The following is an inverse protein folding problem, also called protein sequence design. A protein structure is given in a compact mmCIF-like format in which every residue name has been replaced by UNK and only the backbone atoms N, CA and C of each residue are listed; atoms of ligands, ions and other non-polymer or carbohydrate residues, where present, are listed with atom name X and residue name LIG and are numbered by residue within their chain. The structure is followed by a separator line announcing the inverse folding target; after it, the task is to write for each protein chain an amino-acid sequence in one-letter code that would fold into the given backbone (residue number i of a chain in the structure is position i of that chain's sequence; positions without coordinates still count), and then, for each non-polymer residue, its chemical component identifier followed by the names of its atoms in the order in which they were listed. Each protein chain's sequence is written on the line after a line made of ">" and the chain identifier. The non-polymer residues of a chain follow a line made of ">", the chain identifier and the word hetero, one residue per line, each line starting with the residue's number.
data_IF_460334617818
#
_entry.id   IF_460334617818
#
_cell.length_a   1.000
_cell.length_b   1.000
_cell.length_c   1.000
_cell.angle_alpha   90.00
_cell.angle_beta   90.00
_cell.angle_gamma   90.00
#
_symmetry.space_group_name_H-M   'P 1'
#
loop_
_entity.id
_entity.type
_entity.pdbx_description
1 polymer ?
#
# COMPACT_ATOMS: atom_id res chain seq x y z
N UNK A 1 24.26 -12.25 -7.58
CA UNK A 1 23.32 -13.01 -6.73
C UNK A 1 23.01 -13.83 -7.76
N UNK A 2 22.60 -14.86 -6.88
CA UNK A 2 22.26 -15.95 -7.73
C UNK A 2 20.11 -16.25 -7.76
N UNK A 3 19.62 -16.59 -8.55
CA UNK A 3 18.14 -16.59 -8.56
C UNK A 3 18.03 -17.69 -8.05
N UNK A 4 16.59 -17.98 -7.42
CA UNK A 4 16.22 -19.75 -7.29
C UNK A 4 16.06 -20.46 -8.55
N UNK A 5 16.49 -21.48 -8.67
CA UNK A 5 16.85 -22.33 -9.86
C UNK A 5 15.32 -21.88 -10.46
N UNK A 6 14.25 -22.40 -9.56
CA UNK A 6 12.78 -22.65 -10.26
C UNK A 6 12.74 -20.94 -10.77
N UNK A 7 12.99 -19.92 -10.51
CA UNK A 7 12.64 -18.39 -11.02
C UNK A 7 13.84 -18.22 -12.69
N UNK A 8 14.76 -19.02 -12.24
CA UNK A 8 15.52 -18.90 -13.44
C UNK A 8 15.36 -19.36 -14.22
N UNK A 9 14.77 -21.16 -14.55
CA UNK A 9 14.62 -21.65 -15.33
C UNK A 9 13.54 -21.08 -16.30
N UNK A 10 12.77 -20.85 -15.50
CA UNK A 10 11.44 -20.45 -15.91
C UNK A 10 11.65 -18.48 -17.15
N UNK A 11 12.39 -17.54 -16.64
CA UNK A 11 12.40 -16.84 -17.27
C UNK A 11 14.20 -17.03 -18.11
N UNK A 12 14.30 -17.52 -17.77
CA UNK A 12 15.58 -18.09 -19.16
C UNK A 12 14.94 -18.47 -20.71
N UNK A 13 13.99 -19.28 -20.23
CA UNK A 13 13.48 -19.83 -21.61
C UNK A 13 12.47 -18.43 -22.18
N UNK A 14 11.99 -17.47 -21.30
CA UNK A 14 11.06 -16.35 -21.67
C UNK A 14 12.04 -15.03 -22.13
N UNK A 15 13.57 -14.95 -21.46
CA UNK A 15 14.39 -14.02 -21.97
C UNK A 15 15.47 -14.23 -23.11
N UNK A 16 15.42 -15.72 -23.49
CA UNK A 16 16.09 -16.29 -24.65
C UNK A 16 17.92 -16.17 -24.11
N UNK A 17 18.68 -16.65 -22.85
CA UNK A 17 19.88 -16.33 -23.02
C UNK A 17 19.88 -16.36 -21.37
N UNK A 18 21.75 -16.21 -21.27
CA UNK A 18 22.03 -16.31 -19.97
C UNK A 18 21.50 -14.80 -19.04
N UNK A 19 21.40 -15.10 -17.95
CA UNK A 19 20.41 -14.45 -16.65
C UNK A 19 21.28 -13.89 -16.08
N UNK A 20 21.47 -12.38 -15.98
CA UNK A 20 22.37 -11.64 -15.42
C UNK A 20 21.07 -10.57 -14.01
N UNK A 21 21.42 -11.31 -12.62
CA UNK A 21 21.05 -10.72 -11.26
C UNK A 21 21.23 -9.91 -11.00
N UNK A 22 21.04 -8.37 -10.60
CA UNK A 22 21.43 -7.11 -9.69
C UNK A 22 20.27 -7.41 -8.42
N UNK A 23 20.74 -7.25 -7.29
CA UNK A 23 19.99 -6.83 -6.42
C UNK A 23 19.57 -5.55 -6.53
N UNK A 24 18.51 -5.45 -5.95
CA UNK A 24 17.65 -4.30 -5.79
C UNK A 24 17.62 -3.38 -4.20
N UNK A 25 17.76 -2.72 -3.86
CA UNK A 25 17.73 -2.31 -2.53
C UNK A 25 16.01 -1.61 -2.48
N UNK A 26 15.40 -1.82 -1.29
CA UNK A 26 14.27 -0.99 -0.94
C UNK A 26 13.19 -2.09 -0.34
N UNK A 27 13.59 -3.27 -0.78
CA UNK A 27 12.10 -4.29 0.00
C UNK A 27 12.49 -4.65 1.26
N UNK A 28 11.76 -4.20 1.95
CA UNK A 28 12.07 -4.77 3.49
C UNK A 28 11.66 -6.26 3.68
N UNK A 29 10.50 -6.65 2.90
CA UNK A 29 9.89 -7.83 3.02
C UNK A 29 10.44 -9.12 2.18
N UNK A 30 10.45 -8.88 1.19
CA UNK A 30 10.60 -9.45 -0.24
C UNK A 30 12.46 -9.67 -0.67
N UNK A 31 13.21 -10.60 -1.22
CA UNK A 31 13.84 -10.37 -2.27
C UNK A 31 13.39 -9.81 -3.31
N UNK A 32 14.36 -9.10 -3.91
CA UNK A 32 14.00 -8.08 -5.45
C UNK A 32 15.40 -8.03 -5.83
N UNK A 33 15.71 -8.49 -7.30
CA UNK A 33 16.72 -8.07 -8.18
C UNK A 33 16.37 -7.34 -9.72
N UNK A 34 17.27 -7.23 -10.32
CA UNK A 34 16.83 -6.51 -11.54
C UNK A 34 17.48 -7.74 -12.38
N UNK A 35 16.75 -8.67 -13.48
CA UNK A 35 17.00 -9.65 -13.71
C UNK A 35 17.36 -9.12 -15.43
N UNK A 36 18.26 -9.21 -16.09
CA UNK A 36 18.62 -9.21 -17.83
C UNK A 36 18.48 -10.35 -18.09
N UNK A 37 18.48 -10.42 -19.67
CA UNK A 37 18.37 -11.35 -20.05
C UNK A 37 18.40 -10.57 -22.06
N UNK A 38 19.42 -10.62 -22.73
CA UNK A 38 20.02 -10.26 -24.30
C UNK A 38 19.38 -8.55 -23.92
N UNK A 39 18.45 -7.76 -24.61
CA UNK A 39 17.86 -6.37 -24.61
C UNK A 39 16.51 -6.54 -23.58
N UNK A 40 16.27 -7.50 -22.86
CA UNK A 40 14.96 -7.22 -21.91
C UNK A 40 15.48 -7.04 -20.21
N UNK A 41 14.73 -6.31 -19.76
CA UNK A 41 14.84 -6.60 -17.92
C UNK A 41 13.75 -6.22 -17.66
N UNK A 42 13.60 -7.21 -16.51
CA UNK A 42 12.40 -7.92 -14.97
C UNK A 42 12.92 -7.17 -13.69
N UNK A 43 11.90 -6.90 -13.16
CA UNK A 43 11.93 -6.70 -11.79
C UNK A 43 11.69 -8.33 -11.22
N UNK A 44 12.50 -9.05 -10.64
CA UNK A 44 11.53 -10.02 -9.75
C UNK A 44 11.88 -10.01 -8.68
N UNK A 45 10.66 -10.50 -7.76
CA UNK A 45 10.59 -11.03 -6.47
C UNK A 45 10.59 -12.46 -5.99
N UNK A 46 11.06 -13.02 -4.82
CA UNK A 46 10.69 -14.05 -4.31
C UNK A 46 10.95 -13.72 -2.98
N UNK A 47 10.35 -14.95 -2.38
CA UNK A 47 10.24 -15.26 -0.84
C UNK A 47 10.07 -16.51 -0.59
N UNK A 48 11.55 -17.28 0.32
CA UNK A 48 11.33 -18.64 0.60
C UNK A 48 10.00 -18.78 1.50
N UNK A 49 10.12 -17.77 2.76
CA UNK A 49 8.58 -18.15 3.57
C UNK A 49 7.61 -17.28 3.39
N UNK A 50 7.23 -17.57 2.42
CA UNK A 50 5.80 -16.32 1.59
C UNK A 50 5.03 -16.96 2.05
N UNK A 51 3.64 -15.95 2.88
CA UNK A 51 2.18 -16.60 2.96
C UNK A 51 2.07 -16.93 1.63
N UNK A 52 0.83 -17.99 1.73
CA UNK A 52 0.16 -18.63 1.07
C UNK A 52 -0.86 -17.07 -0.12
N UNK A 53 -0.29 -17.07 -1.43
CA UNK A 53 -1.21 -15.68 -1.74
C UNK A 53 -0.68 -14.89 -2.16
N UNK A 54 0.22 -14.56 -1.24
CA UNK A 54 1.56 -13.70 -1.62
C UNK A 54 1.35 -12.54 -2.83
N UNK A 55 2.46 -13.70 -3.87
CA UNK A 55 2.08 -12.90 -5.42
C UNK A 55 1.01 -12.92 -6.05
N UNK A 56 0.03 -13.67 -6.03
CA UNK A 56 -1.07 -13.59 -6.41
C UNK A 56 -1.57 -12.22 -5.65
N UNK A 57 -1.32 -12.24 -4.78
CA UNK A 57 -2.49 -10.63 -4.39
C UNK A 57 -1.75 -9.42 -4.82
N UNK A 58 -0.61 -9.63 -4.77
CA UNK A 58 0.24 -8.36 -5.40
C UNK A 58 0.04 -8.30 -6.96
N UNK A 59 0.24 -9.55 -7.88
CA UNK A 59 -0.52 -9.69 -9.22
C UNK A 59 -1.89 -9.02 -9.57
N UNK A 60 -2.87 -9.20 -8.98
CA UNK A 60 -4.08 -8.82 -8.91
C UNK A 60 -4.38 -7.26 -8.77
N UNK A 61 -3.57 -6.82 -7.46
CA UNK A 61 -3.35 -5.14 -6.77
C UNK A 61 -3.03 -4.40 -8.08
N UNK A 62 -1.44 -4.81 -9.18
CA UNK A 62 -1.52 -4.13 -10.11
C UNK A 62 -2.20 -4.70 -11.37
N UNK A 63 -2.58 -5.51 -11.26
CA UNK A 63 -3.70 -5.86 -12.52
C UNK A 63 -5.08 -4.68 -12.47
N UNK A 64 -5.58 -4.36 -11.03
CA UNK A 64 -7.01 -3.68 -10.79
C UNK A 64 -6.25 -2.36 -11.13
N UNK A 65 -5.43 -1.63 -10.34
CA UNK A 65 -4.86 -0.68 -10.90
C UNK A 65 -4.45 0.08 -12.56
N UNK A 66 -4.00 -1.19 -12.96
CA UNK A 66 -3.91 -0.87 -14.45
C UNK A 66 -4.93 -0.68 -15.33
N UNK A 67 -5.89 -2.06 -14.94
CA UNK A 67 -7.06 -1.12 -15.52
C UNK A 67 -7.77 -0.20 -15.43
N UNK A 68 -7.53 0.86 -14.48
CA UNK A 68 -8.19 1.74 -14.15
C UNK A 68 -7.57 2.35 -15.25
N UNK A 69 -6.65 2.51 -16.11
CA UNK A 69 -6.20 3.73 -17.21
C UNK A 69 -5.64 5.04 -16.13
N UNK A 70 -5.56 5.51 -15.35
CA UNK A 70 -5.76 6.38 -15.03
C UNK A 70 -3.86 6.76 -13.97
N UNK A 71 -3.15 5.69 -13.61
CA UNK A 71 -1.97 5.93 -12.92
C UNK A 71 -1.00 4.83 -13.57
N UNK A 72 0.13 5.00 -13.87
CA UNK A 72 0.94 3.86 -14.40
C UNK A 72 1.36 2.64 -13.12
N UNK A 73 1.09 1.36 -13.42
CA UNK A 73 1.83 0.50 -12.75
C UNK A 73 2.90 -0.66 -13.22
N UNK A 74 3.46 -1.39 -12.74
CA UNK A 74 4.33 -2.12 -13.42
C UNK A 74 3.66 -3.08 -14.78
N UNK A 75 3.79 -3.25 -15.77
CA UNK A 75 3.05 -5.15 -16.01
C UNK A 75 3.35 -6.11 -15.29
N UNK A 76 2.70 -6.49 -15.22
CA UNK A 76 2.49 -8.56 -14.40
C UNK A 76 2.82 -9.11 -15.58
N UNK A 77 4.06 -9.69 -15.89
CA UNK A 77 5.08 -11.06 -16.95
C UNK A 77 4.39 -12.12 -16.64
N UNK A 78 4.77 -12.28 -15.38
CA UNK A 78 4.74 -13.89 -14.84
C UNK A 78 4.58 -13.87 -13.46
N UNK A 79 4.39 -14.95 -12.53
CA UNK A 79 4.62 -15.33 -11.44
C UNK A 79 3.87 -16.54 -10.91
N UNK A 80 4.54 -17.27 -9.92
CA UNK A 80 4.14 -18.32 -9.43
C UNK A 80 4.13 -18.76 -8.13
N UNK A 81 3.10 -18.78 -7.37
CA UNK A 81 3.02 -18.90 -6.07
C UNK A 81 2.90 -19.81 -5.71
N UNK A 82 2.76 -21.37 -6.42
CA UNK A 82 3.18 -22.78 -5.85
C UNK A 82 4.45 -23.25 -6.11
N UNK A 83 5.52 -22.36 -6.82
CA UNK A 83 7.03 -22.57 -6.68
C UNK A 83 7.66 -22.00 -5.37
N UNK A 84 8.92 -23.16 -5.75
CA UNK A 84 9.57 -22.70 -3.99
C UNK A 84 11.28 -22.39 -4.38
N UNK A 85 11.17 -21.30 -3.91
CA UNK A 85 10.22 -20.47 -3.22
C UNK A 85 9.60 -19.42 -4.08
N UNK A 86 8.51 -19.17 -4.01
CA UNK A 86 6.64 -17.82 -4.34
C UNK A 86 7.83 -16.70 -5.09
N UNK A 87 7.33 -16.23 -6.19
CA UNK A 87 7.78 -15.34 -7.13
C UNK A 87 7.02 -14.34 -7.98
N UNK A 88 7.35 -13.15 -8.70
CA UNK A 88 6.53 -12.62 -9.11
C UNK A 88 7.81 -11.77 -10.01
N UNK A 89 7.33 -11.29 -11.17
CA UNK A 89 8.22 -11.07 -12.59
C UNK A 89 7.33 -9.96 -13.21
N UNK A 90 7.86 -8.88 -13.00
CA UNK A 90 7.18 -7.15 -13.81
C UNK A 90 8.04 -6.57 -14.53
N UNK A 91 7.51 -5.75 -15.05
CA UNK A 91 7.99 -4.72 -16.54
C UNK A 91 9.13 -4.10 -15.28
N UNK A 92 10.15 -3.77 -16.17
CA UNK A 92 11.64 -3.07 -15.65
C UNK A 92 11.34 -1.06 -15.89
N UNK A 93 10.87 -0.90 -15.08
CA UNK A 93 10.62 0.40 -15.29
C UNK A 93 12.06 1.23 -15.16
N UNK A 94 12.42 2.32 -15.78
CA UNK A 94 13.16 2.68 -15.89
C UNK A 94 13.06 4.29 -15.01
N UNK A 95 13.25 4.20 -13.90
CA UNK A 95 13.54 5.45 -13.20
C UNK A 95 14.42 6.01 -12.65
N UNK A 96 14.37 7.40 -12.24
CA UNK A 96 15.14 8.35 -11.73
C UNK A 96 14.94 9.67 -11.02
N UNK A 97 15.32 10.39 -11.41
CA UNK A 97 14.66 12.04 -10.65
C UNK A 97 14.15 12.79 -11.69
N UNK A 98 12.66 12.98 -11.29
CA UNK A 98 11.90 13.45 -11.97
C UNK A 98 12.66 14.78 -12.88
N UNK A 99 12.23 14.98 -14.44
CA UNK A 99 13.35 16.09 -14.83
C UNK A 99 12.25 17.29 -14.50
N UNK A 100 11.03 17.30 -14.42
CA UNK A 100 10.36 18.71 -13.50
C UNK A 100 10.22 18.12 -12.29
N UNK A 101 10.16 18.57 -10.96
CA UNK A 101 9.90 18.03 -10.11
C UNK A 101 8.49 18.89 -9.87
N UNK A 102 8.30 19.40 -10.34
CA UNK A 102 6.68 20.76 -9.89
C UNK A 102 5.69 19.53 -10.95
N UNK A 103 5.82 19.57 -11.97
CA UNK A 103 5.13 18.64 -13.40
C UNK A 103 4.50 17.31 -12.88
N UNK A 104 5.73 16.55 -12.23
CA UNK A 104 5.28 15.37 -11.60
C UNK A 104 5.01 15.69 -10.61
N UNK A 105 4.71 16.30 -9.54
CA UNK A 105 3.86 16.61 -8.49
C UNK A 105 2.50 16.84 -8.59
N UNK A 106 2.46 17.08 -9.89
CA UNK A 106 1.01 18.09 -10.64
C UNK A 106 0.22 16.32 -11.20
N UNK A 107 1.00 15.85 -12.05
CA UNK A 107 0.57 15.30 -12.74
C UNK A 107 0.32 13.63 -11.53
N UNK A 108 1.03 13.36 -10.74
CA UNK A 108 0.98 12.22 -9.64
C UNK A 108 -0.49 12.81 -8.89
N UNK A 109 -0.73 14.35 -8.54
CA UNK A 109 -1.81 14.24 -7.44
C UNK A 109 -2.89 14.15 -8.42
N UNK A 110 -3.07 14.52 -9.54
CA UNK A 110 -3.96 14.52 -10.83
C UNK A 110 -4.84 12.95 -10.85
N UNK A 111 -3.73 11.82 -11.15
CA UNK A 111 -3.35 11.20 -11.49
C UNK A 111 -4.12 10.04 -10.31
N UNK A 112 -3.50 10.67 -8.73
CA UNK A 112 -3.95 10.12 -7.66
C UNK A 112 -5.62 10.17 -7.72
N UNK A 113 -6.07 11.60 -8.16
CA UNK A 113 -7.52 12.13 -7.47
C UNK A 113 -8.19 11.51 -8.75
N UNK A 114 -7.88 11.55 -9.57
CA UNK A 114 -8.98 10.17 -10.63
C UNK A 114 -8.71 8.73 -10.10
N UNK A 115 -8.17 8.40 -9.49
CA UNK A 115 -8.06 6.55 -8.99
C UNK A 115 -8.82 6.76 -8.03
N UNK A 116 -9.08 7.73 -7.02
CA UNK A 116 -10.12 7.94 -6.07
C UNK A 116 -11.43 8.16 -6.48
N UNK A 117 -11.48 9.29 -7.57
CA UNK A 117 -12.98 9.69 -8.06
C UNK A 117 -13.45 9.04 -9.17
N UNK A 118 -12.81 8.12 -9.73
CA UNK A 118 -13.32 7.57 -10.85
C UNK A 118 -13.42 6.08 -10.73
N UNK A 119 -13.00 5.15 -9.87
CA UNK A 119 -12.95 3.73 -9.59
C UNK A 119 -13.53 3.68 -8.26
N UNK A 120 -14.60 3.57 -8.29
CA UNK A 120 -15.70 3.36 -7.03
C UNK A 120 -15.64 1.77 -7.00
N UNK A 121 -16.31 1.76 -5.55
CA UNK A 121 -16.78 0.13 -5.58
C UNK A 121 -17.60 -0.18 -6.87
N UNK A 122 -17.89 -1.45 -7.32
CA UNK A 122 -18.92 -1.92 -8.01
C UNK A 122 -20.43 -1.96 -7.44
N UNK A 123 -19.77 -2.84 -6.55
CA UNK A 123 -21.44 -3.16 -5.03
C UNK A 123 -21.43 -1.98 -4.30
N UNK A 124 -20.56 -0.72 -3.94
CA UNK A 124 -21.26 0.03 -2.85
C UNK A 124 -20.54 -0.45 -1.89
N UNK A 125 -19.54 -1.80 -1.76
CA UNK A 125 -19.08 -1.85 -0.64
C UNK A 125 -17.49 -1.65 -0.49
N UNK A 126 -17.48 -1.88 0.56
CA UNK A 126 -15.59 -0.99 1.33
C UNK A 126 -14.96 -2.23 1.28
N UNK A 127 -13.42 -3.07 1.15
CA UNK A 127 -12.77 -4.29 0.66
C UNK A 127 -12.75 -4.63 -0.54
N UNK A 128 -12.52 -5.99 -0.18
CA UNK A 128 -12.54 -6.57 -1.68
C UNK A 128 -12.82 -7.85 -2.12
N UNK A 129 -12.95 -8.59 -2.73
CA UNK A 129 -13.51 -9.99 -3.23
C UNK A 129 -12.02 -11.14 -2.76
N UNK A 130 -10.76 -10.79 -2.27
CA UNK A 130 -10.15 -11.32 -1.46
C UNK A 130 -9.42 -10.68 -0.70
N UNK A 131 -8.95 -11.80 0.39
CA UNK A 131 -8.07 -11.01 1.11
C UNK A 131 -6.59 -10.86 0.37
N UNK A 132 -5.77 -9.62 1.23
CA UNK A 132 -4.22 -9.63 0.18
C UNK A 132 -3.10 -9.15 1.73
N UNK A 133 -1.81 -8.78 0.96
CA UNK A 133 -1.30 -8.40 2.06
C UNK A 133 -0.92 -7.00 1.89
N UNK A 134 -0.60 -6.39 3.18
CA UNK A 134 0.28 -5.33 3.44
C UNK A 134 1.69 -6.00 3.91
N UNK A 135 2.70 -5.61 3.12
CA UNK A 135 3.78 -6.44 2.98
C UNK A 135 3.55 -7.78 3.24
N UNK A 136 4.13 -8.16 4.55
CA UNK A 136 4.14 -10.25 4.56
C UNK A 136 2.70 -9.92 5.65
N UNK A 137 1.87 -8.89 6.13
CA UNK A 137 1.01 -9.12 7.01
C UNK A 137 -0.48 -8.94 6.53
N UNK A 138 -1.10 -10.31 6.69
CA UNK A 138 -2.82 -10.29 6.32
C UNK A 138 -3.74 -9.47 6.47
N UNK A 139 -4.03 -9.07 5.62
CA UNK A 139 -5.10 -8.05 4.98
C UNK A 139 -6.10 -8.12 4.85
N UNK A 140 -7.39 -8.62 5.80
CA UNK A 140 -8.34 -9.00 5.56
C UNK A 140 -9.14 -7.93 5.00
N UNK A 141 -10.26 -8.64 3.83
CA UNK A 141 -11.08 -7.21 2.50
C UNK A 141 -12.36 -7.88 2.70
N UNK A 142 -13.08 -8.92 3.62
CA UNK A 142 -14.28 -9.32 3.12
C UNK A 142 -15.13 -8.13 3.37
N UNK A 143 -16.01 -8.05 2.22
CA UNK A 143 -16.85 -6.88 2.01
C UNK A 143 -17.52 -6.19 3.19
N UNK A 144 -17.61 -5.04 3.14
CA UNK A 144 -18.73 -4.06 3.95
C UNK A 144 -19.16 -3.11 3.68
N UNK A 145 -20.75 -2.56 4.16
CA UNK A 145 -21.47 -1.29 4.14
C UNK A 145 -20.76 -0.51 4.83
N UNK A 146 -20.63 -0.44 5.50
CA UNK A 146 -19.89 0.85 7.16
C UNK A 146 -18.62 0.18 6.91
N UNK A 147 -17.64 1.69 6.89
CA UNK A 147 -16.45 1.86 6.83
C UNK A 147 -16.05 1.65 8.23
N UNK A 148 -16.58 2.53 9.29
CA UNK A 148 -16.73 2.31 10.16
C UNK A 148 -16.15 0.80 10.72
N UNK A 149 -17.10 0.11 10.71
CA UNK A 149 -17.20 -0.87 11.08
C UNK A 149 -15.88 -2.04 10.37
N UNK A 150 -15.89 -1.93 8.66
CA UNK A 150 -14.59 -1.95 7.92
C UNK A 150 -13.18 -1.59 8.66
N UNK A 151 -12.77 -0.63 8.89
CA UNK A 151 -11.45 0.30 9.59
C UNK A 151 -11.41 -0.21 11.06
N UNK A 152 -12.48 -0.10 11.71
CA UNK A 152 -12.37 -1.18 13.03
C UNK A 152 -12.22 -2.87 12.87
N UNK A 153 -12.73 -3.33 12.66
CA UNK A 153 -12.87 -5.18 12.43
C UNK A 153 -11.94 -5.66 11.71
N UNK A 154 -11.43 -4.82 10.77
CA UNK A 154 -10.73 -5.14 9.08
C UNK A 154 -9.29 -4.93 8.95
N UNK A 155 -9.22 -3.83 9.72
CA UNK A 155 -7.61 -2.59 10.00
C UNK A 155 -7.31 -2.60 11.18
N UNK A 156 -7.95 -2.28 12.45
CA UNK A 156 -7.42 -1.98 13.14
C UNK A 156 -7.28 -3.01 14.43
N UNK A 157 -8.35 -3.91 14.57
CA UNK A 157 -8.59 -4.75 15.46
C UNK A 157 -7.41 -6.12 15.29
N UNK A 158 -7.67 -6.37 13.92
CA UNK A 158 -6.70 -7.50 13.57
C UNK A 158 -5.08 -7.44 14.11
N UNK A 159 -4.63 -5.65 13.57
CA UNK A 159 -3.17 -5.04 13.82
C UNK A 159 -3.02 -5.00 15.20
N UNK A 160 -3.87 -4.55 16.41
CA UNK A 160 -4.13 -4.33 17.85
C UNK A 160 -3.52 -5.98 17.98
N UNK A 161 -4.10 -6.85 18.01
CA UNK A 161 -3.93 -8.42 18.67
C UNK A 161 -2.78 -9.07 18.06
N UNK A 162 -2.34 -8.69 17.08
CA UNK A 162 -0.89 -8.80 16.80
C UNK A 162 -0.01 -8.10 17.35
N UNK A 163 0.13 -6.72 17.40
CA UNK A 163 0.58 -5.54 18.30
C UNK A 163 0.92 -6.56 19.95
N UNK A 164 -0.35 -6.86 20.83
CA UNK A 164 -0.77 -7.59 21.66
C UNK A 164 -0.06 -9.06 22.09
N UNK A 165 0.02 -9.77 20.83
CA UNK A 165 0.79 -11.23 20.66
C UNK A 165 2.18 -10.88 21.05
N UNK A 166 2.89 -9.89 20.15
CA UNK A 166 4.60 -9.32 20.17
C UNK A 166 5.06 -8.88 21.02
N UNK A 167 3.65 -8.44 22.35
CA UNK A 167 4.84 -7.30 23.33
C UNK A 167 4.59 -6.32 22.92
N UNK A 168 3.96 -5.51 22.17
CA UNK A 168 4.29 -3.65 21.64
C UNK A 168 3.24 -3.38 22.25
N UNK A 169 2.21 -3.43 23.13
CA UNK A 169 1.24 -2.83 23.59
C UNK A 169 1.10 -2.77 25.31
N UNK A 170 2.29 -1.39 25.72
CA UNK A 170 2.11 -1.31 27.27
C UNK A 170 0.79 -0.62 27.60
N UNK A 171 0.27 -0.66 28.77
CA UNK A 171 -0.77 -0.75 29.41
C UNK A 171 -1.89 0.59 29.12
N UNK A 172 -1.26 1.61 28.66
CA UNK A 172 -1.54 2.81 27.98
C UNK A 172 -1.70 2.85 26.81
N UNK A 173 -1.26 2.28 25.83
CA UNK A 173 -1.56 2.41 24.47
C UNK A 173 -2.56 1.55 24.52
N UNK A 174 -2.56 -0.20 25.10
CA UNK A 174 -3.88 -0.49 24.65
C UNK A 174 -5.05 0.00 24.98
N UNK A 175 -4.68 0.76 26.14
CA UNK A 175 -6.39 1.73 26.59
C UNK A 175 -6.59 2.73 25.62
N UNK A 176 -5.73 2.94 25.07
CA UNK A 176 -6.00 4.13 24.00
C UNK A 176 -6.49 3.58 22.78
N UNK A 177 -5.85 2.20 22.16
CA UNK A 177 -6.76 1.88 21.19
C UNK A 177 -7.90 1.16 21.38
N UNK A 178 -8.12 0.65 22.35
CA UNK A 178 -9.49 -0.54 23.16
C UNK A 178 -10.49 1.31 22.70
N UNK A 179 -10.30 2.50 23.49
CA UNK A 179 -11.40 3.32 23.54
C UNK A 179 -11.28 4.12 22.16
N UNK A 180 -10.39 4.45 21.24
CA UNK A 180 -10.58 4.33 19.42
C UNK A 180 -11.59 2.94 19.01
N UNK A 181 -11.33 2.06 19.27
CA UNK A 181 -12.09 1.01 18.80
C UNK A 181 -13.75 0.91 19.20
N UNK A 182 -13.76 1.01 20.09
CA UNK A 182 -15.08 1.38 21.16
C UNK A 182 -16.10 2.93 20.46
N UNK A 183 -15.20 3.46 20.28
CA UNK A 183 -16.16 5.27 20.08
C UNK A 183 -15.85 5.11 18.10
N UNK A 184 -15.58 4.28 17.63
CA UNK A 184 -15.37 3.91 16.47
C UNK A 184 -16.64 4.85 15.10
N UNK A 185 -17.65 4.38 16.10
CA UNK A 185 -19.05 5.23 15.72
C UNK A 185 -18.86 6.52 15.62
N UNK A 186 -18.78 7.00 16.92
CA UNK A 186 -18.69 8.83 17.22
C UNK A 186 -17.75 9.23 16.75
N UNK A 187 -16.57 8.49 16.26
CA UNK A 187 -15.50 9.69 15.84
C UNK A 187 -15.47 9.59 14.50
N UNK A 188 -16.67 8.61 13.63
CA UNK A 188 -16.89 8.86 12.16
C UNK A 188 -18.67 9.61 12.29
N UNK A 189 -19.23 9.65 12.95
CA UNK A 189 -20.42 10.26 13.15
C UNK A 189 -20.41 11.90 12.04
N UNK A 190 -21.70 11.83 11.00
CA UNK A 190 -21.72 12.41 10.29
C UNK A 190 -21.01 12.74 9.24
N UNK A 191 -19.95 12.13 8.87
CA UNK A 191 -18.86 11.75 7.49
C UNK A 191 -19.73 10.57 6.74
N UNK A 192 -20.24 10.68 5.85
CA UNK A 192 -20.33 9.86 5.02
C UNK A 192 -18.70 9.65 3.75
N UNK A 193 -18.38 8.16 4.23
CA UNK A 193 -17.44 7.87 3.30
C UNK A 193 -17.68 7.08 1.97
N UNK A 194 -16.77 7.26 1.09
CA UNK A 194 -17.12 6.87 -0.52
C UNK A 194 -16.14 5.42 -0.43
N UNK A 195 -16.45 4.43 -0.76
CA UNK A 195 -15.30 3.12 -1.03
C UNK A 195 -15.28 3.66 -2.43
N UNK A 196 -13.36 3.73 -2.43
CA UNK A 196 -13.15 3.66 -3.73
C UNK A 196 -11.84 3.22 -3.87
N UNK A 197 -11.14 2.59 -4.80
CA UNK A 197 -9.97 1.79 -5.27
C UNK A 197 -8.60 2.80 -4.98
N UNK A 198 -8.08 2.60 -3.85
CA UNK A 198 -6.70 2.92 -2.93
C UNK A 198 -5.78 2.07 -3.57
N UNK A 199 -4.11 2.91 -3.55
CA UNK A 199 -2.75 1.60 -3.59
C UNK A 199 -3.11 0.69 -2.21
N UNK A 200 -3.59 1.61 -1.25
CA UNK A 200 -3.84 1.06 0.49
C UNK A 200 -1.76 0.35 0.88
N UNK A 201 -1.19 0.97 0.24
CA UNK A 201 0.70 1.43 0.68
C UNK A 201 1.35 2.04 0.19
N UNK A 202 0.53 3.41 0.10
CA UNK A 202 1.19 4.73 -0.42
C UNK A 202 2.28 5.58 0.25
N UNK A 203 3.29 5.62 0.50
CA UNK A 203 4.76 6.07 1.07
C UNK A 203 5.66 6.75 0.17
N UNK A 204 6.61 7.22 0.28
CA UNK A 204 7.94 7.75 -0.71
C UNK A 204 8.42 6.68 -1.20
N UNK A 205 8.83 4.93 -0.63
CA UNK A 205 9.19 4.04 -1.30
C UNK A 205 8.41 3.22 -2.33
N UNK A 206 6.77 3.59 -2.96
CA UNK A 206 6.18 2.87 -3.56
C UNK A 206 5.67 3.56 -4.50
N UNK A 207 6.14 4.48 -4.86
CA UNK A 207 6.53 5.79 -6.42
C UNK A 207 7.52 5.32 -7.09
N UNK A 208 7.61 5.73 -8.44
CA UNK A 208 8.46 5.91 -9.25
C UNK A 208 8.15 6.46 -9.98
N UNK A 209 10.04 7.86 -10.49
CA UNK A 209 9.64 8.84 -11.72
C UNK A 209 10.50 8.21 -12.96
N UNK A 210 9.40 7.43 -13.54
CA UNK A 210 9.85 7.14 -14.93
C UNK A 210 9.65 8.68 -15.99
N UNK A 211 10.66 9.27 -15.77
CA UNK A 211 11.03 11.26 -16.06
C UNK A 211 9.93 11.87 -15.58
N UNK A 212 8.57 12.53 -15.95
CA UNK A 212 7.79 12.84 -15.01
C UNK A 212 6.76 12.14 -15.23
N UNK A 213 6.75 10.80 -15.12
CA UNK A 213 5.16 10.24 -15.51
C UNK A 213 5.49 9.50 -14.12
N UNK A 214 4.27 9.25 -13.15
CA UNK A 214 4.36 8.77 -11.84
C UNK A 214 4.08 7.12 -12.23
N UNK A 215 4.55 6.30 -11.47
CA UNK A 215 4.37 4.97 -11.51
C UNK A 215 4.18 4.17 -9.91
N UNK A 216 3.54 3.56 -9.98
CA UNK A 216 2.81 3.02 -8.48
C UNK A 216 3.46 1.77 -8.74
N UNK A 217 4.06 1.18 -7.52
CA UNK A 217 4.33 -0.13 -6.94
C UNK A 217 3.81 -0.76 -5.49
N UNK A 218 4.19 -1.99 -5.99
CA UNK A 218 3.92 -2.43 -4.12
C UNK A 218 2.13 -2.24 -3.69
N UNK A 219 1.63 -2.86 -4.50
CA UNK A 219 0.37 -2.41 -3.84
C UNK A 219 -0.42 -3.19 -3.29
N UNK A 220 -1.37 -2.65 -1.74
CA UNK A 220 -2.14 -3.87 -1.30
C UNK A 220 -3.71 -3.28 -1.19
N UNK A 221 -4.07 -3.29 -2.46
CA UNK A 221 -5.56 -2.51 -3.10
C UNK A 221 -6.72 -3.09 -2.05
N UNK A 222 -7.64 -2.05 -2.03
CA UNK A 222 -8.60 -2.49 -1.94
C UNK A 222 -9.78 -1.53 -2.00
N UNK A 223 -11.25 -1.54 -1.77
CA UNK A 223 -11.62 -0.24 -1.84
C UNK A 223 -12.08 0.18 -0.22
N UNK A 224 -11.56 1.63 -0.15
CA UNK A 224 -11.47 2.24 1.21
C UNK A 224 -12.03 3.35 0.80
N UNK A 225 -12.15 4.32 2.37
CA UNK A 225 -12.58 6.10 2.07
C UNK A 225 -11.28 6.59 1.65
N UNK A 226 -10.82 7.27 0.87
CA UNK A 226 -9.52 8.00 0.14
C UNK A 226 -8.64 8.57 1.43
N UNK A 227 -9.35 8.94 2.29
CA UNK A 227 -8.82 10.04 3.72
C UNK A 227 -7.89 9.35 3.87
N UNK A 228 -8.02 7.74 3.97
CA UNK A 228 -6.69 6.68 4.62
C UNK A 228 -5.69 6.90 3.89
N UNK A 229 -5.65 7.03 2.55
CA UNK A 229 -4.10 6.81 2.02
C UNK A 229 -4.15 8.41 1.48
N UNK A 230 -4.40 8.99 1.41
CA UNK A 230 -4.13 10.44 2.14
C UNK A 230 -3.10 10.91 3.08
N UNK A 231 -4.06 10.44 4.42
CA UNK A 231 -3.17 10.32 6.09
C UNK A 231 -1.69 9.62 5.64
N UNK A 232 -2.40 8.31 4.71
CA UNK A 232 -0.61 7.54 5.00
C UNK A 232 0.20 8.39 4.12
N UNK A 233 -0.07 9.46 2.68
CA UNK A 233 1.08 10.24 1.95
C UNK A 233 1.64 11.14 3.22
N UNK A 234 0.62 11.81 4.10
CA UNK A 234 1.22 12.98 5.29
C UNK A 234 1.97 12.59 6.31
N UNK A 235 2.02 10.87 6.61
CA UNK A 235 2.65 10.64 7.50
C UNK A 235 4.29 10.61 7.76
N UNK A 236 4.79 9.58 6.73
CA UNK A 236 6.38 9.66 6.48
C UNK A 236 7.03 10.71 5.52
N UNK A 237 6.16 11.52 4.48
CA UNK A 237 6.51 12.40 3.94
C UNK A 237 7.51 12.25 2.76
N UNK A 238 8.52 12.97 2.46
CA UNK A 238 8.62 12.35 1.28
C UNK A 238 8.18 12.18 -0.40
N UNK A 239 6.86 12.59 -0.41
CA UNK A 239 6.09 13.35 -1.29
C UNK A 239 6.92 14.78 -2.53
N UNK A 240 6.91 14.88 -3.60
CA UNK A 240 7.13 16.21 -4.14
C UNK A 240 6.52 17.49 -3.68
N UNK A 241 6.88 18.37 -3.42
CA UNK A 241 6.42 19.60 -3.28
C UNK A 241 4.98 20.00 -4.36
N UNK A 242 4.27 20.11 -3.48
CA UNK A 242 2.81 20.50 -4.44
C UNK A 242 1.94 19.52 -4.10
N UNK A 243 2.59 18.48 -4.05
CA UNK A 243 1.74 16.92 -4.56
C UNK A 243 0.35 17.28 -3.56
N UNK A 244 0.28 17.24 -2.51
CA UNK A 244 -0.97 17.47 -1.90
C UNK A 244 -2.04 18.49 -2.11
N UNK A 245 -1.31 20.01 -2.19
CA UNK A 245 -1.92 21.04 -2.80
C UNK A 245 -2.76 20.87 -4.32
N UNK A 246 -2.15 20.16 -5.18
CA UNK A 246 -2.81 19.38 -6.38
C UNK A 246 -3.77 18.73 -6.40
N UNK A 247 -3.78 17.41 -5.55
CA UNK A 247 -4.53 16.62 -4.70
C UNK A 247 -6.27 17.65 -4.46
N UNK A 248 -5.73 18.49 -3.30
CA UNK A 248 -7.09 19.46 -2.95
C UNK A 248 -7.65 19.85 -3.93
N UNK A 249 -6.59 20.18 -4.75
CA UNK A 249 -7.36 20.82 -5.84
C UNK A 249 -8.16 20.17 -6.94
N UNK A 250 -7.70 19.16 -7.18
CA UNK A 250 -7.98 18.16 -8.25
C UNK A 250 -9.22 17.04 -7.35
N UNK A 251 -9.54 16.78 -6.38
CA UNK A 251 -10.05 16.37 -5.54
C UNK A 251 -10.33 16.47 -4.03
N UNK A 252 -10.62 17.98 -4.34
CA UNK A 252 -10.89 18.08 -2.80
C UNK A 252 -11.38 17.26 -1.34
N UNK A 253 -10.53 17.21 -0.09
CA UNK A 253 -10.91 16.40 1.06
C UNK A 253 -11.90 17.40 1.53
N UNK A 254 -13.15 16.58 2.39
CA UNK A 254 -13.52 17.29 3.51
C UNK A 254 -13.15 17.83 4.48
N UNK A 255 -14.21 18.94 4.66
CA UNK A 255 -13.38 20.08 6.01
C UNK A 255 -13.04 19.44 7.13
N UNK A 256 -13.59 17.83 7.45
CA UNK A 256 -13.34 17.23 8.56
C UNK A 256 -12.30 16.80 8.58
N UNK A 257 -11.82 16.32 7.31
CA UNK A 257 -10.53 15.72 7.12
C UNK A 257 -9.30 15.99 8.34
N UNK A 258 -9.34 17.08 8.63
CA UNK A 258 -7.85 17.80 9.62
C UNK A 258 -8.13 17.09 11.04
N UNK A 259 -9.61 16.47 11.29
CA UNK A 259 -10.72 16.14 12.42
C UNK A 259 -9.82 14.49 11.86
N UNK A 260 -10.42 13.71 11.25
CA UNK A 260 -10.26 12.66 11.26
C UNK A 260 -9.31 11.99 10.30
N UNK A 261 -7.73 12.95 10.87
CA UNK A 261 -6.46 12.58 9.54
C UNK A 261 -5.89 11.35 11.10
N UNK A 262 -6.07 12.14 12.13
CA UNK A 262 -4.92 11.15 12.75
C UNK A 262 -5.84 9.85 13.61
N UNK A 263 -7.07 10.16 13.26
CA UNK A 263 -7.63 8.23 13.33
C UNK A 263 -7.06 7.02 11.61
N UNK A 264 -7.08 8.27 11.05
CA UNK A 264 -6.72 7.76 9.51
C UNK A 264 -5.22 6.87 9.36
N UNK A 265 -4.38 7.72 10.06
CA UNK A 265 -2.69 7.39 10.42
C UNK A 265 -2.65 6.06 11.04
N UNK A 266 -4.18 6.03 12.24
CA UNK A 266 -3.38 4.50 13.15
C UNK A 266 -3.51 3.16 12.41
N UNK A 267 -3.93 3.46 11.32
CA UNK A 267 -3.81 1.71 10.59
C UNK A 267 -1.87 1.70 10.15
N UNK A 268 -1.13 2.61 9.42
CA UNK A 268 -0.15 2.71 8.72
C UNK A 268 0.55 2.50 10.31
N UNK A 269 0.64 3.28 11.15
CA UNK A 269 1.31 3.17 12.44
C UNK A 269 1.47 2.41 12.70
N UNK A 270 0.19 1.08 13.21
CA UNK A 270 -0.09 0.03 14.37
C UNK A 270 0.76 -0.82 13.38
N UNK A 271 0.52 -1.15 11.31
CA UNK A 271 1.56 -2.11 11.01
C UNK A 271 2.74 -1.71 11.15
N UNK A 272 3.49 -0.53 11.02
CA UNK A 272 4.91 0.10 11.44
C UNK A 272 5.07 -0.35 12.61
N UNK A 273 4.40 -0.68 14.01
CA UNK A 273 4.83 -1.14 15.45
C UNK A 273 4.89 -2.22 15.39
N UNK A 274 4.94 -3.26 14.23
CA UNK A 274 4.24 -4.49 14.31
C UNK A 274 5.40 -4.76 13.55
N UNK A 275 5.96 -4.20 12.54
CA UNK A 275 7.35 -4.57 11.74
C UNK A 275 8.47 -3.77 12.47
N UNK A 276 8.33 -2.84 13.11
CA UNK A 276 9.54 -2.47 13.66
C UNK A 276 9.80 -1.88 15.59
N UNK A 277 8.70 -2.34 16.06
CA UNK A 277 8.88 -2.52 16.96
C UNK A 277 8.26 -0.56 17.94
N UNK A 278 9.17 -0.61 19.05
CA UNK A 278 8.40 0.66 19.83
C UNK A 278 8.62 1.81 19.20
N UNK A 279 9.45 1.85 18.12
CA UNK A 279 9.95 3.43 17.58
C UNK A 279 8.93 4.04 17.17
N UNK A 280 7.71 3.63 16.60
CA UNK A 280 6.52 4.25 16.30
C UNK A 280 5.45 4.38 17.13
N UNK A 281 5.72 3.38 18.45
CA UNK A 281 4.91 3.90 19.67
C UNK A 281 4.45 4.84 20.22
N UNK A 282 5.42 5.84 20.41
CA UNK A 282 5.06 7.44 20.53
C UNK A 282 4.06 7.90 19.76
N UNK A 283 4.80 7.58 18.65
CA UNK A 283 3.74 8.22 17.55
C UNK A 283 2.00 7.72 16.65
N UNK A 284 1.75 6.60 17.47
CA UNK A 284 0.24 5.76 17.82
C UNK A 284 -0.16 6.31 18.75
N UNK A 285 0.51 6.68 19.71
CA UNK A 285 0.23 7.14 21.08
C UNK A 285 -0.84 8.53 21.35
N UNK A 286 0.16 9.11 20.21
CA UNK A 286 0.00 10.58 20.25
C UNK A 286 -1.60 10.90 18.89
N UNK A 287 -1.69 9.99 17.88
CA UNK A 287 -2.11 9.56 17.11
C UNK A 287 -3.80 9.45 17.72
N UNK A 288 -3.91 8.58 18.61
CA UNK A 288 -4.73 8.22 19.23
C UNK A 288 -5.45 9.17 20.25
N UNK A 289 -4.85 10.10 20.98
CA UNK A 289 -4.98 10.83 21.86
C UNK A 289 -6.15 12.18 20.87
N UNK A 290 -4.83 12.30 19.74
CA UNK A 290 -5.53 12.95 19.18
C UNK A 290 -6.74 12.82 18.46
N UNK A 291 -7.29 11.72 18.06
CA UNK A 291 -8.17 11.06 17.30
C UNK A 291 -9.49 11.11 18.68
N UNK A 292 -8.84 10.99 19.67
CA UNK A 292 -10.15 10.77 20.71
C UNK A 292 -10.48 12.07 21.24
N UNK A 293 -9.83 13.47 21.31
CA UNK A 293 -10.01 14.64 21.46
C UNK A 293 -10.77 15.47 20.41
N UNK A 294 -10.76 14.84 18.64
CA UNK A 294 -11.55 15.39 17.51
C UNK A 294 -12.82 15.75 17.90
#
# INVERSE_FOLDING_TARGET
>A
MNLPIAVHDELAAQLGGPLQATPLTGGEVNHAALVAGGSERLVVKWKPDAPPGLFDAEADGLRRLRATGVIRVPEVIAWDDAADPPWLALEYIPTGQPRDPYQFARRFAEALAALHRDNSAPDGRFGLDRDNYLGSQPQRNTPTENWADFYRDHRLRPQIERARGLGWLPPERERLLDAVTEQMGRLMEGFVPRPVLIHGDLWSGNFLAAGNEPVLIDPAVYYAEREVEMAYTELFGGFPPGFHAAYQTAYPLDDGYVRRRPLHTLYPLLIHVNHFGETYGPALDRACRLALSA
#
